data_IF_515639500414
#
_entry.id   IF_515639500414
#
_cell.length_a   1.000
_cell.length_b   1.000
_cell.length_c   1.000
_cell.angle_alpha   90.00
_cell.angle_beta   90.00
_cell.angle_gamma   90.00
#
_symmetry.space_group_name_H-M   'P 1'
#
loop_
_entity.id
_entity.type
_entity.pdbx_description
1 polymer ?
#
# COMPACT_ATOMS: atom_id res chain seq x y z
N UNK A 1 21.90 70.66 8.68
CA UNK A 1 22.95 69.95 8.95
C UNK A 1 22.50 69.05 9.80
N UNK A 2 22.28 67.37 9.45
CA UNK A 2 21.91 66.52 9.63
C UNK A 2 20.49 65.97 9.26
N UNK A 3 20.41 65.16 8.19
CA UNK A 3 19.83 63.59 8.39
C UNK A 3 20.18 63.03 7.16
N UNK A 4 20.78 62.35 7.61
CA UNK A 4 21.42 60.71 6.69
C UNK A 4 21.56 59.76 7.55
N UNK A 5 20.79 58.95 8.01
CA UNK A 5 21.09 57.69 8.73
C UNK A 5 20.45 56.89 8.85
N UNK A 6 19.05 56.73 8.51
CA UNK A 6 18.21 56.19 8.55
C UNK A 6 17.34 54.62 7.35
N UNK A 7 18.10 54.73 6.35
CA UNK A 7 17.55 53.46 5.05
C UNK A 7 18.54 52.18 5.50
N UNK A 8 19.15 51.95 6.00
CA UNK A 8 20.38 50.24 5.68
C UNK A 8 19.82 49.90 7.13
N UNK A 9 19.53 49.99 7.33
CA UNK A 9 18.88 49.14 9.40
C UNK A 9 17.35 48.16 9.02
N UNK A 10 16.33 48.51 7.91
CA UNK A 10 15.45 47.88 7.66
C UNK A 10 15.28 46.87 6.35
N UNK A 11 16.35 46.74 5.66
CA UNK A 11 16.85 45.98 4.74
C UNK A 11 17.47 44.44 5.13
N UNK A 12 17.81 44.51 5.75
CA UNK A 12 18.65 43.27 6.19
C UNK A 12 17.31 42.15 6.67
N UNK A 13 16.59 42.64 7.51
CA UNK A 13 15.60 41.19 8.14
C UNK A 13 14.39 40.59 6.91
N UNK A 14 14.52 41.95 5.80
CA UNK A 14 13.72 41.54 5.10
C UNK A 14 14.08 40.46 3.96
N UNK A 15 15.47 40.66 3.57
CA UNK A 15 16.23 39.55 3.00
C UNK A 15 16.39 38.25 3.58
N UNK A 16 16.64 38.36 4.87
CA UNK A 16 17.26 37.23 6.17
C UNK A 16 15.54 36.58 5.68
N UNK A 17 14.69 37.40 5.69
CA UNK A 17 13.43 36.60 5.28
C UNK A 17 12.72 36.09 4.38
N UNK A 18 13.22 36.75 3.18
CA UNK A 18 13.05 35.71 1.59
C UNK A 18 14.08 34.97 1.55
N UNK A 19 15.63 35.01 2.24
CA UNK A 19 16.09 33.89 1.94
C UNK A 19 15.56 32.43 2.97
N UNK A 20 14.76 32.48 3.86
CA UNK A 20 14.17 31.55 4.67
C UNK A 20 12.66 31.09 4.11
N UNK A 21 12.40 31.78 3.10
CA UNK A 21 10.93 31.57 1.97
C UNK A 21 11.54 30.78 0.86
N UNK A 22 12.80 30.90 0.52
CA UNK A 22 13.36 30.29 -0.90
C UNK A 22 14.16 28.73 -0.55
N UNK A 23 13.79 28.22 0.89
CA UNK A 23 14.37 27.18 1.77
C UNK A 23 13.20 25.97 1.53
N UNK A 24 12.09 25.85 0.23
CA UNK A 24 11.40 24.91 -0.15
C UNK A 24 12.26 23.88 -0.47
N UNK A 25 13.97 23.33 -0.11
CA UNK A 25 14.79 22.68 -0.41
C UNK A 25 14.30 21.03 -1.03
N UNK A 26 14.61 20.54 -2.11
CA UNK A 26 14.20 19.20 -1.99
C UNK A 26 15.23 18.58 -0.97
N UNK A 27 15.39 18.29 0.24
CA UNK A 27 15.88 18.12 1.43
C UNK A 27 16.19 16.40 1.40
N UNK A 28 15.15 15.71 0.90
CA UNK A 28 15.34 14.50 0.64
C UNK A 28 16.93 13.72 -0.45
N UNK A 29 16.02 14.68 -1.89
CA UNK A 29 17.84 14.79 -2.70
C UNK A 29 18.70 14.97 -2.59
N UNK A 30 18.59 16.26 -1.75
CA UNK A 30 20.43 16.63 -0.96
C UNK A 30 20.86 15.51 0.10
N UNK A 31 20.54 15.07 0.78
CA UNK A 31 20.43 14.15 1.53
C UNK A 31 20.59 12.82 0.80
N UNK A 32 20.12 12.19 -0.08
CA UNK A 32 20.58 11.00 -1.09
C UNK A 32 21.75 11.29 -1.57
N UNK A 33 22.38 12.54 -1.93
CA UNK A 33 23.58 12.73 -2.77
C UNK A 33 24.72 12.86 -2.29
N UNK A 34 24.28 13.22 -0.84
CA UNK A 34 25.65 13.40 1.07
C UNK A 34 25.71 12.09 1.00
N UNK A 35 25.31 11.29 1.03
CA UNK A 35 24.79 9.76 1.37
C UNK A 35 24.18 9.20 0.88
N UNK A 36 24.37 8.46 -0.44
CA UNK A 36 23.66 7.14 -0.73
C UNK A 36 23.31 6.04 0.36
N UNK A 37 22.16 5.50 0.32
CA UNK A 37 22.27 4.14 1.24
C UNK A 37 22.99 3.22 0.91
N UNK A 38 23.62 2.40 1.85
CA UNK A 38 24.80 1.21 1.60
C UNK A 38 24.15 0.05 0.87
N UNK A 39 24.31 0.09 -0.44
CA UNK A 39 23.94 -0.97 -1.30
C UNK A 39 22.86 -1.21 -2.59
N UNK A 40 22.90 0.79 -2.68
CA UNK A 40 22.20 1.10 -3.47
C UNK A 40 22.82 1.50 -4.82
N UNK A 41 22.58 0.32 -5.88
CA UNK A 41 23.26 1.15 -7.64
C UNK A 41 23.49 2.36 -7.47
N UNK A 42 24.14 2.66 -8.45
CA UNK A 42 24.34 4.21 -8.64
C UNK A 42 23.10 4.73 -10.05
N UNK A 43 22.77 3.85 -10.58
CA UNK A 43 21.86 3.99 -11.82
C UNK A 43 21.11 2.91 -11.90
N UNK A 44 20.02 2.93 -11.67
CA UNK A 44 18.99 1.53 -12.22
C UNK A 44 17.40 1.77 -12.82
N UNK A 45 17.68 1.20 -13.77
CA UNK A 45 16.46 1.45 -14.86
C UNK A 45 15.29 -0.19 -14.69
N UNK A 46 14.45 -0.09 -14.83
CA UNK A 46 13.78 -1.78 -14.96
C UNK A 46 13.57 -1.84 -16.26
N UNK A 47 14.06 -3.08 -16.46
CA UNK A 47 13.44 -3.13 -18.00
C UNK A 47 12.10 -3.28 -18.64
N UNK A 48 11.91 -3.42 -19.46
CA UNK A 48 10.63 -3.09 -20.55
C UNK A 48 9.24 -3.22 -19.68
N UNK A 49 8.53 -2.30 -19.38
CA UNK A 49 7.04 -2.12 -18.85
C UNK A 49 5.95 -1.74 -20.03
N UNK A 50 5.01 -2.16 -20.05
CA UNK A 50 3.98 -2.04 -21.02
C UNK A 50 3.84 0.16 -20.80
N UNK A 51 3.67 0.59 -21.80
CA UNK A 51 3.54 2.16 -21.87
C UNK A 51 2.34 2.40 -22.36
N UNK A 52 1.80 3.18 -21.90
CA UNK A 52 0.64 3.74 -22.44
C UNK A 52 0.46 4.73 -22.18
N UNK A 53 0.94 5.99 -23.50
CA UNK A 53 0.31 7.17 -23.62
C UNK A 53 -1.10 7.92 -23.54
N UNK A 54 -0.63 8.90 -22.63
CA UNK A 54 -1.66 9.44 -21.54
C UNK A 54 -3.02 10.31 -22.61
N UNK A 55 -3.93 9.89 -22.90
CA UNK A 55 -4.65 11.09 -23.53
C UNK A 55 -5.36 12.45 -22.32
N UNK A 56 -6.24 13.70 -22.57
CA UNK A 56 -6.32 14.50 -21.61
C UNK A 56 -7.11 13.67 -20.62
N UNK A 57 -7.04 14.23 -19.61
CA UNK A 57 -7.39 13.31 -17.80
C UNK A 57 -7.51 11.80 -17.31
N UNK A 58 -6.44 11.77 -18.47
CA UNK A 58 -6.46 9.73 -18.37
C UNK A 58 -5.30 9.45 -17.81
N UNK A 59 -4.51 10.50 -16.94
CA UNK A 59 -3.32 10.09 -16.24
C UNK A 59 -3.30 8.88 -15.14
N UNK A 60 -4.89 9.18 -14.60
CA UNK A 60 -4.39 7.79 -13.53
C UNK A 60 -5.08 6.27 -14.37
N UNK A 61 -6.07 6.19 -15.03
CA UNK A 61 -6.17 4.67 -15.69
C UNK A 61 -4.66 4.39 -16.57
N UNK A 62 -4.05 5.47 -17.37
CA UNK A 62 -2.86 4.74 -17.74
C UNK A 62 -1.74 4.17 -16.96
N UNK A 63 -1.63 5.41 -15.99
CA UNK A 63 -0.68 5.39 -14.82
C UNK A 63 -0.51 3.67 -14.42
N UNK A 64 -2.33 3.40 -13.62
CA UNK A 64 -2.32 2.44 -12.88
C UNK A 64 -1.93 0.93 -14.57
N UNK A 65 -2.78 0.98 -15.25
CA UNK A 65 -2.65 0.04 -16.43
C UNK A 65 -0.68 -0.35 -16.35
N UNK A 66 0.47 0.45 -16.39
CA UNK A 66 1.33 0.31 -16.55
C UNK A 66 1.93 -0.85 -15.58
N UNK A 67 1.23 -0.08 -14.22
CA UNK A 67 1.36 -0.27 -12.73
C UNK A 67 1.34 -1.70 -12.77
N UNK A 68 0.38 -2.59 -12.95
CA UNK A 68 -0.54 -3.66 -13.00
C UNK A 68 -0.16 -4.77 -14.15
N UNK A 69 0.64 -3.55 -14.91
CA UNK A 69 1.46 -4.56 -16.44
C UNK A 69 2.59 -5.36 -15.99
N UNK A 70 3.13 -4.19 -14.91
CA UNK A 70 4.37 -4.69 -14.27
C UNK A 70 4.48 -5.72 -13.69
N UNK A 71 2.90 -6.07 -12.62
CA UNK A 71 2.79 -6.70 -12.21
C UNK A 71 2.29 -8.17 -12.48
N UNK A 72 1.93 -8.40 -14.17
CA UNK A 72 1.84 -9.55 -14.41
C UNK A 72 -0.04 -9.01 -15.12
N UNK A 73 -0.19 -8.41 -14.51
CA UNK A 73 -1.85 -8.20 -14.88
C UNK A 73 -1.86 -7.22 -16.38
N UNK A 74 -2.23 -7.43 -17.55
CA UNK A 74 -3.05 -6.92 -18.35
C UNK A 74 -4.19 -6.36 -18.28
N UNK A 75 -3.97 -5.16 -18.38
CA UNK A 75 -5.17 -4.26 -18.51
C UNK A 75 -5.35 -3.38 -19.21
N UNK A 76 -6.26 -3.04 -20.31
CA UNK A 76 -5.93 -1.79 -21.00
C UNK A 76 -7.03 -0.07 -20.24
N UNK A 77 -6.16 0.85 -20.37
CA UNK A 77 -6.66 1.86 -19.48
C UNK A 77 -7.94 1.95 -19.50
N UNK A 78 -8.35 2.11 -20.89
CA UNK A 78 -9.84 2.11 -20.78
C UNK A 78 -10.95 1.39 -20.20
N UNK A 79 -10.45 -0.07 -19.93
CA UNK A 79 -11.47 -0.80 -18.92
C UNK A 79 -10.83 -0.21 -17.65
N UNK A 80 -10.21 0.64 -17.27
CA UNK A 80 -10.10 1.46 -15.53
C UNK A 80 -10.38 2.62 -15.57
N UNK A 81 -10.66 3.17 -16.54
CA UNK A 81 -11.46 4.74 -16.61
C UNK A 81 -12.56 4.57 -15.67
N UNK A 82 -14.00 3.57 -15.59
CA UNK A 82 -14.79 3.06 -15.07
C UNK A 82 -14.75 2.80 -13.30
N UNK A 83 -13.59 2.53 -13.49
CA UNK A 83 -12.96 2.17 -12.00
C UNK A 83 -12.40 3.40 -10.89
N UNK A 84 -11.74 4.39 -11.63
CA UNK A 84 -10.61 5.48 -11.00
C UNK A 84 -10.85 6.65 -11.71
N UNK A 85 -11.72 7.01 -12.39
CA UNK A 85 -11.90 7.94 -13.19
C UNK A 85 -13.10 8.85 -12.39
N UNK A 86 -13.16 10.09 -12.15
CA UNK A 86 -14.38 11.01 -11.66
C UNK A 86 -14.58 12.06 -12.70
N UNK A 87 -15.27 12.51 -13.48
CA UNK A 87 -15.89 13.02 -14.40
C UNK A 87 -15.73 14.50 -13.94
N UNK A 88 -16.59 14.42 -12.61
CA UNK A 88 -16.60 16.01 -12.10
C UNK A 88 -15.29 16.60 -11.40
N UNK A 89 -14.38 15.74 -11.38
CA UNK A 89 -12.77 16.17 -10.71
C UNK A 89 -11.88 15.91 -11.97
N UNK A 90 -12.15 15.95 -13.28
CA UNK A 90 -11.39 15.51 -14.42
C UNK A 90 -10.26 14.64 -14.12
N UNK A 91 -10.24 13.60 -13.28
CA UNK A 91 -9.00 13.12 -12.60
C UNK A 91 -9.81 11.73 -11.37
N UNK A 92 -8.74 11.26 -11.39
CA UNK A 92 -8.62 10.06 -9.97
C UNK A 92 -8.17 10.45 -8.47
N UNK A 93 -8.67 9.31 -7.80
CA UNK A 93 -8.58 9.14 -6.56
C UNK A 93 -7.94 8.70 -6.07
N UNK A 94 -6.21 9.23 -5.14
CA UNK A 94 -5.24 7.79 -4.58
C UNK A 94 -6.00 6.11 -3.97
N UNK A 95 -7.38 6.77 -3.56
CA UNK A 95 -8.41 5.65 -3.18
C UNK A 95 -8.89 4.65 -4.01
N UNK A 96 -9.05 4.92 -4.80
CA UNK A 96 -9.48 4.41 -5.88
C UNK A 96 -8.38 3.61 -6.98
N UNK A 97 -7.37 4.15 -6.47
CA UNK A 97 -6.17 3.69 -7.42
C UNK A 97 -6.05 2.32 -6.94
N UNK A 98 -5.45 2.07 -5.61
CA UNK A 98 -5.46 1.57 -4.32
C UNK A 98 -6.83 0.30 -4.72
N UNK A 99 -7.76 0.70 -4.89
CA UNK A 99 -8.89 -0.01 -4.81
C UNK A 99 -9.36 -0.73 -6.32
N UNK A 100 -8.62 -0.19 -7.35
CA UNK A 100 -8.72 -0.76 -8.48
C UNK A 100 -7.39 -1.67 -8.64
N UNK A 101 -6.34 -1.45 -8.30
CA UNK A 101 -5.42 -2.72 -8.82
C UNK A 101 -5.66 -3.64 -7.30
N UNK A 102 -6.44 -3.95 -6.42
CA UNK A 102 -6.55 -4.69 -5.93
C UNK A 102 -8.08 -5.75 -6.97
N UNK A 103 -9.01 -5.04 -7.21
CA UNK A 103 -10.21 -5.64 -7.86
C UNK A 103 -9.31 -6.00 -9.10
N UNK A 104 -8.35 -5.85 -9.84
CA UNK A 104 -7.68 -6.33 -10.60
C UNK A 104 -6.98 -7.52 -10.40
N UNK A 105 -6.74 -7.53 -9.30
CA UNK A 105 -6.00 -8.74 -8.61
C UNK A 105 -4.39 -8.73 -8.16
N UNK A 106 -4.12 -7.40 -8.39
CA UNK A 106 -2.68 -7.31 -7.71
C UNK A 106 -2.59 -6.53 -5.85
N UNK A 107 -1.99 -6.76 -5.81
CA UNK A 107 -1.89 -6.20 -3.73
C UNK A 107 -1.42 -4.61 -4.25
N UNK A 108 -2.61 -3.73 -4.13
CA UNK A 108 -1.91 -2.28 -4.29
C UNK A 108 -2.10 -1.59 -2.60
N UNK A 109 -0.76 -0.82 -3.11
CA UNK A 109 -0.45 -0.39 -1.49
C UNK A 109 0.59 0.45 -1.77
N UNK A 110 0.16 1.35 -0.45
CA UNK A 110 1.60 2.75 -0.18
C UNK A 110 2.63 2.26 -0.32
N UNK A 111 3.70 3.28 -0.43
CA UNK A 111 4.96 3.19 0.14
C UNK A 111 5.25 4.30 1.09
N UNK A 112 6.46 3.75 1.73
CA UNK A 112 7.06 5.02 2.55
C UNK A 112 6.94 6.29 1.61
N UNK A 113 6.47 7.46 2.13
CA UNK A 113 6.84 8.74 1.45
C UNK A 113 8.36 9.46 1.75
N UNK A 114 8.99 8.42 0.90
CA UNK A 114 10.57 9.03 1.58
C UNK A 114 11.11 8.46 -0.08
N UNK A 115 11.99 9.50 -0.47
CA UNK A 115 12.90 8.97 -1.64
C UNK A 115 13.55 7.79 -1.76
N UNK A 116 14.50 7.57 -0.82
CA UNK A 116 15.13 6.18 -0.37
C UNK A 116 14.14 4.63 -0.59
N UNK A 117 13.34 5.14 0.46
CA UNK A 117 12.12 3.94 -0.25
C UNK A 117 11.31 3.67 -1.40
N UNK A 118 11.55 4.97 -1.95
CA UNK A 118 10.52 4.76 -3.38
C UNK A 118 12.68 3.99 -4.06
N UNK A 119 13.53 4.23 -4.22
CA UNK A 119 14.47 3.57 -4.95
C UNK A 119 15.07 1.99 -4.85
N UNK A 120 14.40 1.71 -3.23
CA UNK A 120 14.08 0.10 -2.51
C UNK A 120 13.67 -0.36 -3.17
N UNK A 121 12.07 0.43 -3.75
CA UNK A 121 11.07 -0.59 -4.66
C UNK A 121 11.60 -0.35 -5.92
N UNK A 122 11.96 0.37 -6.30
CA UNK A 122 12.90 0.45 -7.75
C UNK A 122 14.12 -1.03 -7.38
N UNK A 123 14.69 -1.18 -6.77
CA UNK A 123 15.73 -1.84 -6.71
C UNK A 123 15.07 -3.49 -6.52
N UNK A 124 14.10 -3.44 -6.05
CA UNK A 124 12.91 -4.66 -5.59
C UNK A 124 11.90 -5.12 -6.91
N UNK A 125 12.40 -4.28 -8.11
CA UNK A 125 12.20 -4.32 -9.24
C UNK A 125 10.48 -3.91 -9.28
N UNK A 126 10.26 -3.18 -8.56
CA UNK A 126 8.97 -2.70 -8.14
C UNK A 126 8.72 -1.50 -8.91
N UNK A 127 8.02 -0.94 -10.06
CA UNK A 127 7.74 0.15 -10.44
C UNK A 127 7.10 1.02 -9.66
N UNK A 128 7.29 2.17 -9.31
CA UNK A 128 6.44 2.82 -8.31
C UNK A 128 5.67 4.33 -9.04
N UNK A 129 4.18 3.56 -8.97
CA UNK A 129 3.14 4.91 -9.06
C UNK A 129 3.02 5.95 -8.16
N UNK A 130 3.30 7.12 -9.03
CA UNK A 130 3.19 8.52 -8.06
C UNK A 130 2.30 9.78 -8.19
N UNK A 131 1.81 10.40 -7.32
CA UNK A 131 0.86 11.75 -7.66
C UNK A 131 1.91 12.85 -7.56
N UNK A 132 1.65 13.36 -8.18
CA UNK A 132 2.43 15.03 -8.33
C UNK A 132 1.44 15.82 -8.39
N UNK A 133 2.13 17.58 -7.68
CA UNK A 133 1.60 18.42 -8.62
C UNK A 133 2.23 19.02 -9.16
N UNK A 134 1.76 19.01 -10.63
CA UNK A 134 2.95 19.81 -12.07
C UNK A 134 2.90 21.38 -12.04
N UNK A 135 1.93 22.00 -10.81
CA UNK A 135 2.11 23.69 -10.71
C UNK A 135 2.22 24.30 -9.62
N UNK A 136 1.41 25.35 -8.69
CA UNK A 136 1.71 25.93 -8.12
C UNK A 136 0.56 25.69 -6.70
N UNK A 137 0.30 25.30 -5.46
CA UNK A 137 0.02 24.95 -4.81
C UNK A 137 -1.60 25.65 -4.98
N UNK A 138 -1.67 26.63 -5.15
CA UNK A 138 -2.81 27.61 -5.05
C UNK A 138 -3.23 27.49 -6.53
N UNK A 139 -3.07 26.54 -7.34
CA UNK A 139 -3.52 26.39 -8.80
C UNK A 139 -2.96 24.87 -9.45
N UNK A 140 -3.46 23.87 -8.57
CA UNK A 140 -3.09 22.19 -8.66
C UNK A 140 -2.93 21.78 -9.92
N UNK A 141 -2.03 21.37 -10.79
CA UNK A 141 -2.68 20.37 -11.58
C UNK A 141 -1.89 19.07 -11.34
N UNK A 142 -2.76 18.03 -11.19
CA UNK A 142 -2.66 16.79 -10.03
C UNK A 142 -1.79 15.94 -11.59
N UNK A 143 -1.36 14.71 -11.14
CA UNK A 143 -0.72 14.40 -12.43
C UNK A 143 -0.07 12.99 -12.06
N UNK A 144 -0.50 11.80 -12.59
CA UNK A 144 -0.11 10.47 -12.14
C UNK A 144 1.09 9.91 -13.18
N UNK A 145 2.33 9.66 -12.40
CA UNK A 145 3.24 9.09 -13.53
C UNK A 145 3.97 7.58 -12.94
N UNK A 146 4.54 6.77 -13.72
CA UNK A 146 5.19 6.08 -13.58
C UNK A 146 6.59 6.02 -13.11
N UNK A 147 7.58 5.71 -12.03
CA UNK A 147 9.05 5.82 -11.59
C UNK A 147 9.84 4.58 -12.24
N UNK A 148 10.80 4.74 -13.42
CA UNK A 148 10.79 3.41 -13.47
C UNK A 148 12.31 3.05 -13.36
N UNK A 149 12.67 4.10 -12.95
CA UNK A 149 14.64 4.48 -13.09
C UNK A 149 14.77 5.44 -12.26
N UNK A 150 16.69 5.69 -11.91
CA UNK A 150 17.37 6.50 -11.14
C UNK A 150 18.30 6.62 -11.75
N UNK A 151 19.44 7.47 -11.92
CA UNK A 151 20.99 7.43 -12.07
C UNK A 151 21.49 8.60 -10.96
N UNK A 152 21.72 8.38 -10.09
CA UNK A 152 21.78 9.18 -8.54
C UNK A 152 23.56 10.00 -8.73
N UNK A 153 23.96 9.15 -9.46
CA UNK A 153 25.45 10.27 -10.26
C UNK A 153 24.82 11.64 -11.05
N UNK A 154 24.28 11.76 -11.84
CA UNK A 154 23.18 12.50 -12.75
C UNK A 154 22.85 13.31 -11.83
N UNK A 155 21.62 12.65 -10.89
CA UNK A 155 20.82 13.17 -9.81
C UNK A 155 19.49 13.15 -10.75
N UNK A 156 19.48 12.28 -11.54
CA UNK A 156 17.58 12.02 -12.26
C UNK A 156 17.38 11.20 -11.82
N UNK A 157 15.96 11.29 -12.39
CA UNK A 157 14.45 10.34 -11.82
C UNK A 157 14.19 9.85 -13.41
N UNK A 158 13.65 8.61 -13.98
CA UNK A 158 13.52 8.60 -14.59
C UNK A 158 11.78 7.59 -14.49
N UNK A 159 10.99 7.94 -15.19
CA UNK A 159 9.76 8.05 -15.43
C UNK A 159 8.57 7.90 -16.45
N UNK A 160 7.53 7.27 -16.48
CA UNK A 160 6.62 7.07 -17.76
C UNK A 160 5.61 8.28 -17.21
N UNK A 161 5.52 9.51 -18.33
CA UNK A 161 4.64 10.26 -17.58
C UNK A 161 4.24 10.91 -19.04
N UNK A 162 2.98 11.28 -19.17
CA UNK A 162 1.93 11.70 -20.10
C UNK A 162 2.17 11.12 -21.20
N UNK A 163 2.68 11.54 -22.60
CA UNK A 163 2.99 10.79 -23.88
C UNK A 163 4.16 10.39 -23.67
N UNK A 164 5.16 10.63 -23.02
CA UNK A 164 6.59 10.36 -23.06
C UNK A 164 6.92 9.06 -22.13
N UNK A 165 7.11 8.39 -22.76
CA UNK A 165 8.03 7.27 -22.25
C UNK A 165 9.50 7.10 -21.87
N UNK A 166 9.60 6.88 -20.47
CA UNK A 166 11.36 7.25 -20.58
C UNK A 166 12.10 8.86 -20.01
N UNK A 167 11.15 9.24 -19.62
CA UNK A 167 11.14 11.23 -19.27
C UNK A 167 12.52 10.77 -18.16
N UNK A 168 13.29 11.35 -18.64
CA UNK A 168 14.46 11.92 -17.58
C UNK A 168 14.08 13.21 -17.15
N UNK A 169 13.99 13.52 -15.66
CA UNK A 169 13.63 14.54 -14.79
C UNK A 169 14.49 14.50 -14.07
N UNK A 170 15.29 15.64 -13.74
CA UNK A 170 16.17 16.15 -12.24
C UNK A 170 15.37 15.77 -11.17
N UNK A 171 16.03 15.28 -9.95
CA UNK A 171 15.65 14.46 -8.62
C UNK A 171 14.90 15.27 -7.91
N UNK A 172 15.89 16.99 -7.80
CA UNK A 172 15.40 17.59 -7.17
C UNK A 172 13.87 18.08 -7.22
N UNK A 173 13.60 18.53 -8.89
CA UNK A 173 12.39 18.96 -9.34
C UNK A 173 11.33 17.70 -9.19
N UNK A 174 11.61 16.10 -9.88
CA UNK A 174 10.79 15.47 -9.45
C UNK A 174 10.06 15.76 -7.41
N UNK A 175 11.25 15.28 -6.89
CA UNK A 175 10.56 15.66 -5.16
C UNK A 175 10.11 16.94 -5.40
N UNK A 176 10.24 17.90 -5.17
CA UNK A 176 9.07 19.48 -5.23
C UNK A 176 7.90 18.72 -5.76
N UNK A 177 7.41 18.41 -6.64
CA UNK A 177 6.39 18.16 -7.56
C UNK A 177 5.69 17.25 -6.43
N UNK A 178 6.80 16.05 -6.20
CA UNK A 178 6.07 14.67 -5.41
C UNK A 178 5.59 15.56 -4.22
N UNK A 179 6.59 16.08 -3.44
CA UNK A 179 6.42 16.92 -2.30
C UNK A 179 4.83 17.47 -1.90
N UNK A 180 4.51 18.33 -3.21
CA UNK A 180 2.85 18.45 -3.19
C UNK A 180 1.82 18.23 -2.91
N UNK A 181 1.90 16.51 -3.07
CA UNK A 181 0.98 15.30 -3.38
C UNK A 181 1.29 14.73 -1.33
N UNK A 182 2.28 15.30 -0.78
CA UNK A 182 2.12 14.54 0.69
C UNK A 182 3.19 13.44 0.39
N UNK A 183 3.83 13.39 -0.51
CA UNK A 183 4.81 12.21 -1.08
C UNK A 183 4.17 10.58 -1.47
N UNK A 184 2.43 11.02 -2.00
CA UNK A 184 2.15 9.91 -2.22
C UNK A 184 2.74 8.98 -3.26
N UNK A 185 2.80 7.89 -2.99
CA UNK A 185 3.10 7.03 -4.14
C UNK A 185 2.51 5.53 -3.46
N UNK A 186 2.29 4.92 -5.00
CA UNK A 186 1.77 3.25 -4.51
C UNK A 186 2.63 2.33 -5.38
N UNK A 187 2.82 1.01 -5.13
CA UNK A 187 3.42 -0.14 -5.83
C UNK A 187 1.97 -1.23 -6.20
N UNK A 188 1.41 -1.87 -6.96
CA UNK A 188 0.98 -2.73 -7.81
C UNK A 188 1.89 -4.02 -7.34
N UNK A 189 1.35 -4.89 -6.76
CA UNK A 189 2.39 -6.37 -6.80
C UNK A 189 1.39 -7.59 -6.96
N UNK A 190 1.70 -8.18 -7.69
CA UNK A 190 1.16 -10.04 -8.04
C UNK A 190 1.10 -10.53 -6.68
N UNK A 191 0.25 -11.43 -6.54
CA UNK A 191 -0.10 -12.18 -5.06
C UNK A 191 1.40 -12.81 -4.74
N UNK A 192 1.47 -12.78 -3.67
CA UNK A 192 2.88 -13.58 -2.88
C UNK A 192 3.82 -12.31 -2.76
N UNK A 193 4.13 -11.24 -3.63
CA UNK A 193 4.76 -10.31 -3.69
C UNK A 193 4.11 -8.88 -2.07
N UNK A 194 5.26 -8.79 -1.38
CA UNK A 194 5.30 -7.37 -0.94
C UNK A 194 5.90 -6.32 -0.79
N UNK A 195 5.77 -4.99 -0.75
CA UNK A 195 6.28 -3.63 -0.74
C UNK A 195 7.92 -4.19 0.10
N UNK A 196 8.71 -3.37 -0.10
CA UNK A 196 10.13 -3.80 0.55
C UNK A 196 9.91 -2.52 1.81
N UNK A 197 9.39 -1.18 1.58
CA UNK A 197 9.88 0.15 1.99
C UNK A 197 8.29 0.11 2.94
N UNK A 198 7.32 -0.72 2.64
CA UNK A 198 6.35 -0.15 3.54
C UNK A 198 6.05 -1.18 4.85
N UNK A 199 5.64 0.02 6.50
CA UNK A 199 5.59 -1.24 7.32
C UNK A 199 4.59 -2.30 7.55
N UNK A 200 4.70 -3.10 8.51
CA UNK A 200 3.94 -4.23 8.85
C UNK A 200 2.03 -3.56 8.77
N UNK A 201 1.64 -2.25 9.32
CA UNK A 201 0.41 -1.98 9.28
C UNK A 201 -0.31 -1.73 8.08
N UNK A 202 0.66 -1.39 7.51
CA UNK A 202 0.15 -0.63 5.98
C UNK A 202 0.00 -1.67 5.01
N UNK A 203 0.57 -2.93 5.06
CA UNK A 203 0.52 -3.70 4.69
C UNK A 203 -0.49 -4.86 4.76
N UNK A 204 -0.75 -4.99 6.13
CA UNK A 204 -2.10 -5.47 6.81
C UNK A 204 -3.22 -5.20 6.39
N UNK A 205 -3.52 -3.57 6.63
CA UNK A 205 -4.30 -2.60 6.11
C UNK A 205 -4.63 -2.80 5.00
N UNK A 206 -3.52 -2.84 3.63
CA UNK A 206 -3.82 -3.42 2.32
C UNK A 206 -4.33 -4.34 2.03
N UNK A 207 -3.82 -5.56 3.06
CA UNK A 207 -3.97 -6.76 2.63
C UNK A 207 -5.96 -7.26 3.02
N UNK A 208 -6.07 -6.74 4.58
CA UNK A 208 -7.41 -6.57 4.21
C UNK A 208 -8.63 -5.67 4.13
N UNK A 209 -7.82 -4.69 3.32
CA UNK A 209 -8.80 -3.99 2.49
C UNK A 209 -8.89 -5.13 0.95
N UNK A 210 -7.85 -5.72 0.74
CA UNK A 210 -7.98 -6.45 -0.36
C UNK A 210 -9.07 -7.81 -0.32
N UNK A 211 -9.04 -8.39 1.11
CA UNK A 211 -9.29 -9.68 1.11
C UNK A 211 -11.38 -9.22 1.29
N UNK A 212 -11.70 -8.48 1.02
CA UNK A 212 -13.30 -7.70 0.97
C UNK A 212 -13.59 -8.27 -0.70
N UNK A 213 -12.80 -7.88 -1.62
CA UNK A 213 -13.37 -7.95 -3.04
C UNK A 213 -12.16 -8.94 -3.80
N UNK A 214 -10.68 -9.28 -3.17
CA UNK A 214 -10.02 -10.12 -3.74
C UNK A 214 -10.40 -11.88 -3.91
N UNK A 215 -10.05 -12.62 -4.97
CA UNK A 215 -9.34 -13.84 -4.79
C UNK A 215 -8.72 -14.18 -3.73
N UNK A 216 -9.90 -15.16 -3.08
CA UNK A 216 -9.36 -15.69 -1.74
C UNK A 216 -7.98 -16.26 -1.88
N UNK A 217 -7.69 -17.23 -2.60
CA UNK A 217 -6.58 -17.99 -3.36
C UNK A 217 -4.92 -16.68 -3.47
N UNK A 218 -5.18 -15.85 -4.04
CA UNK A 218 -4.88 -14.47 -4.20
C UNK A 218 -4.11 -13.71 -3.15
N UNK A 219 -5.44 -13.33 -2.31
CA UNK A 219 -4.96 -12.35 -1.15
C UNK A 219 -4.14 -13.95 -0.09
N UNK A 220 -4.32 -14.51 0.04
CA UNK A 220 -4.20 -15.70 0.84
C UNK A 220 -2.25 -15.80 0.48
N UNK A 221 -2.04 -15.89 -0.45
CA UNK A 221 -0.33 -16.00 -0.74
C UNK A 221 0.11 -14.70 0.02
N UNK A 222 -0.45 -13.90 -0.20
CA UNK A 222 0.14 -12.23 0.33
C UNK A 222 0.22 -12.30 1.96
N UNK A 223 -0.92 -12.84 1.96
CA UNK A 223 -0.99 -13.10 3.25
C UNK A 223 -0.04 -13.94 3.87
N UNK A 224 0.27 -14.80 3.25
CA UNK A 224 1.41 -15.98 3.46
C UNK A 224 2.65 -15.45 3.53
N UNK A 225 3.06 -14.77 2.87
CA UNK A 225 4.25 -13.78 2.59
C UNK A 225 4.48 -13.01 3.61
N UNK A 226 3.02 -12.16 4.20
CA UNK A 226 3.47 -11.31 5.09
C UNK A 226 3.76 -11.86 6.31
N UNK A 227 3.12 -12.95 6.46
CA UNK A 227 2.93 -13.91 8.04
C UNK A 227 4.64 -14.26 7.88
N UNK A 228 5.25 -14.50 6.79
CA UNK A 228 6.57 -14.76 6.95
C UNK A 228 7.62 -14.00 7.38
N UNK A 229 7.09 -13.07 6.62
CA UNK A 229 7.96 -11.63 7.40
C UNK A 229 7.75 -11.02 8.45
N UNK A 230 6.64 -10.93 9.24
CA UNK A 230 6.53 -10.66 10.29
C UNK A 230 5.51 -11.51 11.15
N UNK A 231 5.88 -13.22 11.39
CA UNK A 231 5.59 -13.77 11.85
C UNK A 231 5.01 -13.74 13.43
N UNK A 232 4.07 -14.52 13.68
CA UNK A 232 3.05 -14.36 14.92
C UNK A 232 2.01 -13.38 15.20
N UNK A 233 2.26 -12.42 13.83
CA UNK A 233 1.15 -11.29 13.96
C UNK A 233 -0.33 -11.48 13.90
N UNK A 234 -0.87 -11.30 14.77
CA UNK A 234 -2.39 -11.63 14.99
C UNK A 234 -3.50 -11.53 13.71
N UNK A 235 -3.35 -10.30 13.62
CA UNK A 235 -4.45 -9.89 12.32
C UNK A 235 -3.53 -10.46 10.98
N UNK A 236 -2.35 -10.98 10.52
CA UNK A 236 -2.15 -12.12 9.24
C UNK A 236 -2.50 -13.33 9.77
N UNK A 237 -2.62 -14.05 10.83
CA UNK A 237 -2.60 -15.06 11.12
C UNK A 237 -4.34 -15.57 11.23
N UNK A 238 -4.99 -14.41 11.66
CA UNK A 238 -6.72 -14.22 11.67
C UNK A 238 -6.70 -14.00 9.72
N UNK A 239 -6.28 -13.74 9.00
CA UNK A 239 -6.15 -13.02 7.65
C UNK A 239 -5.74 -14.34 6.78
N UNK A 240 -4.77 -15.48 7.30
CA UNK A 240 -4.75 -16.54 6.99
C UNK A 240 -5.65 -17.58 6.83
N UNK A 241 -6.55 -17.25 8.08
CA UNK A 241 -7.71 -18.67 8.09
C UNK A 241 -9.19 -17.85 7.27
N UNK A 242 -9.16 -16.59 7.65
CA UNK A 242 -10.22 -16.45 6.80
C UNK A 242 -10.13 -16.45 5.37
N UNK A 243 -9.14 -16.56 4.89
CA UNK A 243 -8.62 -16.33 3.62
C UNK A 243 -8.60 -18.41 3.23
N UNK A 244 -8.24 -18.96 3.61
CA UNK A 244 -8.53 -20.54 3.58
C UNK A 244 -9.80 -20.80 3.81
N UNK A 245 -10.42 -20.63 4.84
CA UNK A 245 -12.24 -20.57 4.69
C UNK A 245 -12.71 -19.85 3.46
N UNK A 246 -12.79 -18.83 2.95
CA UNK A 246 -13.13 -18.82 1.85
C UNK A 246 -12.89 -18.89 0.31
N UNK A 247 -11.80 -20.03 0.56
CA UNK A 247 -10.99 -20.69 -0.27
C UNK A 247 -11.65 -22.53 -0.53
N UNK A 248 -12.78 -22.24 0.81
CA UNK A 248 -13.13 -23.86 1.39
C UNK A 248 -12.29 -24.72 1.51
N UNK A 249 -11.14 -24.60 1.78
CA UNK A 249 -9.76 -24.97 2.96
C UNK A 249 -9.71 -25.45 4.17
N UNK A 250 -10.88 -25.91 4.58
CA UNK A 250 -11.64 -25.51 6.32
C UNK A 250 -10.18 -25.60 6.89
N UNK A 251 -9.82 -27.03 6.70
CA UNK A 251 -8.69 -27.86 7.38
C UNK A 251 -7.33 -26.47 7.49
N UNK A 252 -6.90 -25.87 6.64
CA UNK A 252 -6.18 -24.81 6.82
C UNK A 252 -6.75 -23.75 7.27
N UNK A 253 -7.61 -23.58 7.74
CA UNK A 253 -8.10 -22.20 8.35
C UNK A 253 -8.40 -23.07 9.44
N UNK A 254 -8.28 -24.00 9.81
CA UNK A 254 -8.58 -24.52 11.42
C UNK A 254 -7.29 -24.48 11.93
N UNK A 255 -6.06 -24.59 10.78
CA UNK A 255 -4.86 -24.56 11.61
C UNK A 255 -3.82 -23.19 11.70
N UNK A 256 -4.74 -22.35 10.80
CA UNK A 256 -4.60 -21.26 11.28
C UNK A 256 -4.76 -20.62 11.95
N UNK A 257 -5.93 -20.69 12.36
CA UNK A 257 -6.58 -20.04 13.68
C UNK A 257 -6.06 -20.71 14.93
N UNK A 258 -5.61 -22.01 14.71
CA UNK A 258 -5.20 -22.81 16.04
C UNK A 258 -3.64 -22.12 16.27
N UNK A 259 -2.89 -21.49 15.11
CA UNK A 259 -1.76 -20.82 15.47
C UNK A 259 -1.98 -19.69 16.20
N UNK A 260 -3.08 -18.93 15.67
CA UNK A 260 -3.64 -17.69 15.82
C UNK A 260 -3.94 -17.83 17.84
N UNK A 261 -4.25 -18.54 18.17
CA UNK A 261 -4.89 -19.26 19.60
C UNK A 261 -3.56 -18.92 20.41
N UNK A 262 -2.80 -20.29 19.74
CA UNK A 262 -1.48 -20.50 20.58
C UNK A 262 -0.23 -19.12 20.83
N UNK A 263 -0.38 -18.36 19.54
CA UNK A 263 0.24 -17.35 19.78
C UNK A 263 -0.59 -15.95 20.40
N UNK A 264 -1.36 -15.78 20.32
CA UNK A 264 -2.46 -15.36 21.39
C UNK A 264 -3.52 -15.26 22.01
N UNK A 265 -2.98 -16.47 23.00
CA UNK A 265 -3.68 -16.81 24.21
C UNK A 265 -5.21 -16.33 24.91
N UNK A 266 -5.49 -14.94 24.71
CA UNK A 266 -6.01 -13.34 24.84
C UNK A 266 -6.77 -13.25 23.62
N UNK A 267 -6.87 -13.83 22.56
CA UNK A 267 -7.40 -13.39 21.64
C UNK A 267 -8.99 -14.31 21.39
N UNK A 268 -10.02 -13.29 21.94
CA UNK A 268 -11.33 -13.93 21.68
C UNK A 268 -11.96 -14.14 20.21
N UNK A 269 -11.74 -13.59 19.21
CA UNK A 269 -11.92 -13.57 17.95
C UNK A 269 -11.13 -14.90 17.68
N UNK A 270 -9.81 -14.92 17.98
CA UNK A 270 -8.82 -16.08 17.28
C UNK A 270 -9.84 -17.49 17.47
N UNK A 271 -10.20 -17.93 18.87
CA UNK A 271 -10.40 -18.89 19.79
C UNK A 271 -12.26 -18.62 18.85
N UNK A 272 -13.04 -17.49 18.99
CA UNK A 272 -14.28 -17.53 17.69
C UNK A 272 -14.01 -18.30 16.63
N UNK A 273 -13.35 -17.89 15.84
CA UNK A 273 -13.21 -18.65 14.47
C UNK A 273 -12.66 -19.94 14.48
N UNK A 274 -11.78 -20.35 15.33
CA UNK A 274 -11.31 -21.83 15.49
C UNK A 274 -12.43 -22.19 16.20
N UNK A 275 -13.71 -21.74 16.67
CA UNK A 275 -14.47 -23.22 17.25
C UNK A 275 -15.43 -23.39 15.67
N UNK A 276 -15.68 -21.91 15.00
CA UNK A 276 -16.73 -21.72 13.90
C UNK A 276 -15.96 -23.38 13.49
N UNK A 277 -15.07 -23.05 12.54
CA UNK A 277 -14.04 -24.25 11.75
C UNK A 277 -14.18 -25.36 11.91
N UNK A 278 -13.76 -25.83 13.62
CA UNK A 278 -13.41 -26.92 14.18
C UNK A 278 -15.00 -27.34 13.72
N UNK A 279 -16.79 -26.45 14.00
CA UNK A 279 -17.88 -27.24 13.97
C UNK A 279 -17.66 -27.58 13.07
N UNK A 280 -17.63 -27.05 11.57
CA UNK A 280 -17.70 -27.52 10.12
C UNK A 280 -17.56 -28.41 10.15
N UNK A 281 -15.86 -28.86 10.42
CA UNK A 281 -15.17 -30.43 10.43
C UNK A 281 -15.46 -31.71 11.25
N UNK A 282 -16.89 -30.94 11.78
CA UNK A 282 -17.49 -32.20 12.98
C UNK A 282 -16.43 -32.15 14.49
N UNK A 283 -15.74 -31.37 14.63
CA UNK A 283 -14.92 -31.76 15.62
C UNK A 283 -15.75 -31.12 16.98
N UNK A 284 -16.96 -31.17 17.02
CA UNK A 284 -17.63 -30.60 18.87
C UNK A 284 -16.92 -30.34 19.29
N UNK A 285 -16.15 -31.30 20.07
CA UNK A 285 -15.08 -31.32 21.14
C UNK A 285 -14.77 -30.05 21.43
N UNK A 286 -13.97 -30.01 20.65
CA UNK A 286 -12.88 -28.81 20.19
C UNK A 286 -13.53 -27.29 20.25
N UNK A 287 -14.51 -27.52 19.40
CA UNK A 287 -15.36 -26.30 18.78
C UNK A 287 -15.48 -25.87 19.81
N UNK A 288 -16.37 -26.65 20.92
CA UNK A 288 -16.88 -26.28 22.10
C UNK A 288 -16.07 -25.64 23.11
N UNK A 289 -14.79 -26.56 23.21
CA UNK A 289 -13.73 -25.79 23.96
C UNK A 289 -13.34 -24.97 23.97
N UNK A 290 -12.81 -24.44 22.52
CA UNK A 290 -12.45 -22.89 22.19
C UNK A 290 -13.72 -21.93 21.57
N UNK A 291 -14.91 -22.21 21.70
CA UNK A 291 -15.93 -21.42 21.77
C UNK A 291 -16.39 -20.73 23.37
N UNK A 292 -15.72 -21.99 24.59
CA UNK A 292 -15.95 -21.55 25.76
C UNK A 292 -14.92 -20.79 26.16
N UNK A 293 -13.46 -20.62 25.74
CA UNK A 293 -12.48 -20.05 26.06
C UNK A 293 -12.42 -18.38 25.09
N UNK A 294 -13.16 -17.97 23.74
CA UNK A 294 -13.84 -16.82 23.58
C UNK A 294 -14.80 -16.47 24.46
N UNK A 295 -15.40 -17.08 24.72
CA UNK A 295 -16.61 -16.87 25.65
C UNK A 295 -16.44 -16.32 27.00
N UNK A 296 -14.96 -16.78 27.82
CA UNK A 296 -14.31 -16.61 28.96
C UNK A 296 -13.26 -15.34 29.07
N UNK A 297 -13.34 -15.42 27.68
CA UNK A 297 -12.09 -14.17 27.48
C UNK A 297 -13.06 -12.57 27.45
N UNK A 298 -14.40 -12.65 27.14
CA UNK A 298 -15.30 -11.50 27.26
C UNK A 298 -14.88 -10.55 26.14
N UNK A 299 -15.31 -9.55 26.72
CA UNK A 299 -15.26 -8.29 25.82
C UNK A 299 -15.98 -7.63 24.70
N UNK A 300 -15.51 -7.34 24.04
CA UNK A 300 -17.00 -7.06 22.25
C UNK A 300 -17.30 -8.60 21.61
N UNK A 301 -16.62 -9.40 22.00
CA UNK A 301 -16.67 -10.80 21.15
C UNK A 301 -17.94 -11.48 21.66
N UNK A 302 -18.04 -11.71 23.31
CA UNK A 302 -18.72 -12.08 24.06
C UNK A 302 -19.90 -12.66 23.58
N UNK A 303 -20.88 -11.76 22.73
CA UNK A 303 -22.45 -12.23 21.91
C UNK A 303 -21.68 -12.92 20.84
N UNK A 304 -20.97 -12.75 20.13
CA UNK A 304 -20.72 -14.13 19.06
C UNK A 304 -20.31 -14.94 19.29
N UNK A 305 -19.13 -14.94 20.18
CA UNK A 305 -18.81 -16.10 21.19
C UNK A 305 -19.55 -16.80 21.55
N UNK A 306 -21.32 -16.77 22.25
CA UNK A 306 -22.25 -17.22 22.57
C UNK A 306 -23.15 -17.72 21.55
N UNK A 307 -23.23 -16.81 20.54
CA UNK A 307 -23.87 -17.25 19.28
C UNK A 307 -23.21 -18.37 18.57
N UNK A 308 -22.09 -18.61 18.26
CA UNK A 308 -21.25 -20.12 18.04
C UNK A 308 -21.20 -21.13 18.80
N UNK A 309 -21.41 -20.43 20.07
CA UNK A 309 -21.59 -21.93 20.98
C UNK A 309 -22.77 -22.55 20.81
N UNK A 310 -23.66 -21.39 20.79
CA UNK A 310 -24.79 -22.22 20.58
C UNK A 310 -25.60 -22.51 19.11
N UNK A 311 -24.34 -22.45 18.11
CA UNK A 311 -24.58 -22.78 16.56
C UNK A 311 -23.72 -24.22 16.79
N UNK A 312 -22.89 -24.42 17.65
CA UNK A 312 -22.33 -25.73 17.74
C UNK A 312 -23.33 -26.47 18.54
N UNK A 313 -23.88 -26.86 19.45
CA UNK A 313 -24.74 -27.49 20.31
C UNK A 313 -25.60 -28.19 19.01
N UNK A 314 -26.61 -26.81 18.63
CA UNK A 314 -27.25 -27.25 17.69
C UNK A 314 -26.91 -28.23 16.71
N UNK A 315 -25.78 -28.00 15.98
CA UNK A 315 -25.23 -28.84 15.13
C UNK A 315 -25.07 -30.68 15.51
N UNK A 316 -24.39 -30.30 16.67
CA UNK A 316 -24.02 -31.63 17.39
C UNK A 316 -25.41 -32.52 17.78
N UNK A 317 -26.34 -32.00 17.87
CA UNK A 317 -27.61 -32.15 18.30
C UNK A 317 -28.17 -33.25 16.84
N UNK A 318 -28.39 -32.27 15.92
CA UNK A 318 -28.33 -32.92 14.39
C UNK A 318 -27.98 -33.87 14.14
N UNK A 319 -26.75 -34.61 14.64
CA UNK A 319 -26.39 -35.44 13.99
C UNK A 319 -26.25 -36.74 14.67
N UNK A 320 -26.77 -36.36 16.16
CA UNK A 320 -26.78 -37.82 16.72
C UNK A 320 -28.84 -38.22 16.74
#
# INVERSE_FOLDING_TARGET
MEARGAGRARLLPALALSALLLGGCATQTAALRAAAPPGVPPRLELAAMPFFAQERYQCGPAALAMALGAAGVLVAPDALVPQVYLPEREGSLQVEMLAAARRNGALGVTIAPRLDALLEELQAGHPVLVLQNLSLPIFPRWHYAVVTGYDLAQGDIVLNSGTTEHMVMAMSTFEHTWARSGYWAMVALPPGQLPVSSDKQTVLDALVAWERNGKPDAVRHSYAAADRRWPGELGLQLGLGNTAYAAGDRAGAADAFRRATLAHPDSAPAFNNLAFVLSELGDYGAARAAAGRALALGGPWRAEAQATLETIERAERGRR
#
